data_IF_247160196577
#
_entry.id   IF_247160196577
#
_cell.length_a   1.000
_cell.length_b   1.000
_cell.length_c   1.000
_cell.angle_alpha   90.00
_cell.angle_beta   90.00
_cell.angle_gamma   90.00
#
_symmetry.space_group_name_H-M   'P 1'
#
loop_
_entity.id
_entity.type
_entity.pdbx_description
1 polymer ?
#
# COMPACT_ATOMS: atom_id res chain seq x y z
N UNK A 1 3.40 36.77 4.31
CA UNK A 1 2.61 35.69 3.44
C UNK A 1 3.87 35.09 2.55
N UNK A 2 4.43 33.99 2.77
CA UNK A 2 5.23 33.44 1.99
C UNK A 2 4.49 32.54 0.80
N UNK A 3 5.19 32.29 -0.42
CA UNK A 3 4.76 31.99 -1.41
C UNK A 3 4.60 29.56 -1.11
N UNK A 4 5.17 30.07 0.04
CA UNK A 4 4.82 28.61 0.92
C UNK A 4 3.56 28.30 1.27
N UNK A 5 2.74 29.07 2.22
CA UNK A 5 1.57 29.05 2.45
C UNK A 5 0.34 29.17 1.72
N UNK A 6 0.97 29.55 0.31
CA UNK A 6 -0.11 29.72 -0.78
C UNK A 6 0.04 27.87 -1.55
N UNK A 7 1.26 27.40 -1.07
CA UNK A 7 1.54 25.96 -1.83
C UNK A 7 0.82 24.87 -0.74
N UNK A 8 0.56 25.15 0.21
CA UNK A 8 0.09 23.96 1.38
C UNK A 8 -1.34 24.38 1.37
N UNK A 9 -2.25 25.59 1.14
CA UNK A 9 -3.26 26.23 1.10
C UNK A 9 -3.93 24.98 -0.41
N UNK A 10 -3.68 25.74 -1.36
CA UNK A 10 -3.49 24.71 -2.42
C UNK A 10 -3.34 23.50 -2.58
N UNK A 11 -2.94 22.35 -1.77
CA UNK A 11 -2.58 21.54 -1.65
C UNK A 11 -3.64 20.61 -0.77
N UNK A 12 -4.11 21.67 0.45
CA UNK A 12 -5.52 21.46 1.02
C UNK A 12 -6.92 21.63 0.46
N UNK A 13 -6.88 22.47 -1.13
CA UNK A 13 -8.17 22.23 -1.70
C UNK A 13 -8.28 20.87 -2.42
N UNK A 14 -7.21 20.28 -3.16
CA UNK A 14 -7.62 18.82 -3.69
C UNK A 14 -7.59 17.70 -2.48
N UNK A 15 -8.04 18.15 -1.38
CA UNK A 15 -8.53 16.77 -0.60
C UNK A 15 -9.93 16.08 -1.32
N UNK A 16 -9.73 14.83 -0.90
CA UNK A 16 -11.21 14.29 -1.38
C UNK A 16 -12.40 14.51 -0.50
N UNK A 17 -13.01 15.34 -0.66
CA UNK A 17 -14.49 15.33 0.75
C UNK A 17 -15.67 14.39 0.67
N UNK A 18 -15.16 13.65 -0.13
CA UNK A 18 -16.17 12.87 -0.24
C UNK A 18 -15.95 11.28 0.95
N UNK A 19 -16.23 11.19 2.03
CA UNK A 19 -16.38 9.91 2.78
C UNK A 19 -16.92 8.82 1.84
N UNK A 20 -16.15 7.79 1.95
CA UNK A 20 -16.21 6.40 1.05
C UNK A 20 -17.52 5.83 1.88
N UNK A 21 -18.28 5.20 1.65
CA UNK A 21 -19.10 4.20 1.95
C UNK A 21 -18.50 2.70 1.40
N UNK A 22 -19.10 1.35 2.42
CA UNK A 22 -18.60 0.53 2.47
C UNK A 22 -19.64 -0.09 1.58
N UNK A 23 -19.11 -1.07 0.02
CA UNK A 23 -19.95 -1.82 -0.41
C UNK A 23 -19.32 -3.39 -0.57
N UNK A 24 -20.48 -4.38 -0.49
CA UNK A 24 -19.53 -6.13 -0.82
C UNK A 24 -20.41 -6.37 -2.02
N UNK A 25 -19.53 -7.13 -3.10
CA UNK A 25 -20.20 -7.70 -3.78
C UNK A 25 -19.56 -9.32 -3.90
N UNK A 26 -19.49 -10.08 -4.98
CA UNK A 26 -18.91 -11.43 -5.28
C UNK A 26 -17.41 -11.39 -5.38
N UNK A 27 -16.79 -10.70 -5.15
CA UNK A 27 -15.00 -10.19 -5.00
C UNK A 27 -14.71 -10.19 -3.68
N UNK A 28 -15.77 -9.38 -2.93
CA UNK A 28 -15.27 -9.04 -1.52
C UNK A 28 -15.77 -7.71 -0.71
N UNK A 29 -15.36 -7.21 0.15
CA UNK A 29 -15.64 -6.09 0.68
C UNK A 29 -14.53 -4.99 -0.27
N UNK A 30 -15.69 -4.00 -0.13
CA UNK A 30 -14.68 -2.84 -1.17
C UNK A 30 -15.42 -1.26 -0.50
N UNK A 31 -14.44 -0.49 -0.48
CA UNK A 31 -14.87 1.10 -0.64
C UNK A 31 -14.99 1.70 -1.92
N UNK A 32 -15.93 2.90 -1.74
CA UNK A 32 -16.62 3.05 -3.02
C UNK A 32 -16.61 4.48 -2.80
N UNK A 33 -15.97 5.72 -3.62
CA UNK A 33 -15.78 6.86 -3.20
C UNK A 33 -15.87 7.51 -5.05
N UNK A 34 -16.50 8.70 -4.89
CA UNK A 34 -17.02 9.17 -6.24
C UNK A 34 -16.20 10.53 -6.47
N UNK A 35 -15.51 10.76 -7.48
CA UNK A 35 -14.85 12.12 -7.30
C UNK A 35 -14.11 12.65 -8.61
N UNK A 36 -14.95 13.68 -9.15
CA UNK A 36 -14.32 14.53 -10.20
C UNK A 36 -15.15 13.84 -11.69
N UNK A 37 -15.88 13.32 -11.12
CA UNK A 37 -17.01 12.29 -11.95
C UNK A 37 -16.71 10.87 -12.30
N UNK A 38 -15.35 10.84 -11.58
CA UNK A 38 -15.15 9.07 -11.72
C UNK A 38 -16.10 7.97 -10.58
N UNK A 39 -15.86 6.93 -10.73
CA UNK A 39 -16.10 6.43 -9.87
C UNK A 39 -15.16 5.30 -8.89
N UNK A 40 -14.26 5.84 -8.26
CA UNK A 40 -12.96 4.41 -7.30
C UNK A 40 -13.76 3.72 -6.49
N UNK A 41 -12.99 2.91 -6.47
CA UNK A 41 -13.06 1.25 -5.57
C UNK A 41 -12.14 1.16 -5.33
N UNK A 42 -11.79 0.91 -4.06
CA UNK A 42 -11.09 -0.41 -3.34
C UNK A 42 -10.81 -1.44 -2.79
N UNK A 43 -10.75 -2.97 -3.32
CA UNK A 43 -11.03 -4.31 -2.70
C UNK A 43 -10.39 -4.06 -1.24
N UNK A 44 -10.78 -4.28 -0.25
CA UNK A 44 -10.33 -4.80 0.97
C UNK A 44 -10.12 -6.52 1.44
N UNK A 45 -8.66 -6.94 0.79
CA UNK A 45 -8.09 -8.13 0.59
C UNK A 45 -8.89 -9.15 -0.15
N UNK A 46 -8.48 -9.15 -1.31
CA UNK A 46 -9.37 -10.46 -1.94
C UNK A 46 -7.96 -11.47 -2.36
N UNK A 47 -8.46 -12.59 -2.08
CA UNK A 47 -7.62 -13.69 -2.33
C UNK A 47 -6.89 -13.87 -3.29
N UNK A 48 -8.38 -13.97 -4.40
CA UNK A 48 -8.00 -13.82 -5.82
C UNK A 48 -8.24 -12.58 -6.66
N UNK A 49 -7.20 -12.01 -7.74
CA UNK A 49 -7.24 -11.10 -8.63
C UNK A 49 -7.93 -11.57 -9.34
N UNK A 50 -9.47 -10.85 -9.82
CA UNK A 50 -9.61 -11.43 -11.61
C UNK A 50 -8.74 -11.56 -12.31
N UNK A 51 -8.78 -12.49 -13.59
CA UNK A 51 -8.05 -12.51 -14.17
C UNK A 51 -7.89 -11.29 -15.69
N UNK A 52 -9.20 -10.77 -15.43
CA UNK A 52 -9.33 -9.77 -16.46
C UNK A 52 -8.80 -7.97 -15.80
N UNK A 53 -8.14 -8.05 -15.08
CA UNK A 53 -7.28 -7.05 -14.34
C UNK A 53 -6.04 -7.14 -14.36
N UNK A 54 -5.19 -8.43 -14.35
CA UNK A 54 -4.13 -9.38 -14.61
C UNK A 54 -2.99 -8.51 -15.56
N UNK A 55 -3.36 -7.84 -16.44
CA UNK A 55 -2.43 -7.54 -17.95
C UNK A 55 -2.68 -5.80 -17.35
N UNK A 56 -3.69 -5.22 -17.45
CA UNK A 56 -3.32 -3.65 -17.26
C UNK A 56 -2.31 -3.57 -15.63
N UNK A 57 -2.81 -4.27 -14.65
CA UNK A 57 -2.29 -4.31 -13.73
C UNK A 57 -0.63 -4.40 -13.49
N UNK A 58 -0.32 -5.55 -14.33
CA UNK A 58 1.20 -5.83 -15.14
C UNK A 58 1.97 -4.80 -15.80
N UNK A 59 1.37 -3.91 -16.47
CA UNK A 59 1.62 -2.83 -17.64
C UNK A 59 1.48 -1.20 -16.66
N UNK A 60 0.83 -1.46 -15.74
CA UNK A 60 1.26 -0.23 -14.67
C UNK A 60 2.13 -0.68 -13.38
N UNK A 61 2.40 -1.90 -13.23
CA UNK A 61 3.44 -2.13 -12.40
C UNK A 61 5.15 -1.62 -13.09
N UNK A 62 4.80 -2.73 -14.52
CA UNK A 62 5.90 -2.75 -15.21
C UNK A 62 6.26 -1.01 -15.52
N UNK A 63 5.72 0.07 -15.61
CA UNK A 63 6.12 1.04 -15.68
C UNK A 63 6.27 2.10 -14.65
N UNK A 64 5.86 1.94 -13.41
CA UNK A 64 5.81 2.21 -12.24
C UNK A 64 6.89 1.84 -11.33
N UNK A 65 7.08 0.93 -11.79
CA UNK A 65 8.74 0.24 -11.32
C UNK A 65 10.11 0.89 -12.44
N UNK A 66 9.61 1.46 -13.47
CA UNK A 66 11.03 1.68 -14.48
C UNK A 66 11.40 3.23 -14.13
N UNK A 67 12.11 2.91 -13.02
CA UNK A 67 12.49 4.16 -11.89
C UNK A 67 13.81 4.97 -12.57
N UNK A 68 14.47 5.18 -13.89
CA UNK A 68 15.40 5.26 -14.58
C UNK A 68 16.52 6.24 -13.05
N UNK A 69 15.98 6.48 -12.18
CA UNK A 69 16.82 7.34 -10.89
C UNK A 69 17.06 6.98 -10.04
N UNK A 70 16.36 5.44 -9.65
CA UNK A 70 16.32 4.52 -8.74
C UNK A 70 18.12 3.66 -8.70
N UNK A 71 18.61 3.95 -7.28
CA UNK A 71 19.93 3.37 -6.73
C UNK A 71 20.21 1.94 -6.94
N UNK A 72 18.46 1.60 -7.16
CA UNK A 72 18.58 0.09 -7.46
C UNK A 72 17.13 -0.20 -7.99
N UNK A 73 16.97 -1.46 -8.82
CA UNK A 73 16.19 -1.96 -9.47
C UNK A 73 14.85 -2.49 -8.67
N UNK A 74 13.77 -1.53 -9.18
CA UNK A 74 12.59 -2.16 -8.07
C UNK A 74 11.96 -2.92 -9.02
N UNK A 75 12.01 -3.66 -9.66
CA UNK A 75 11.19 -4.90 -10.39
C UNK A 75 11.13 -5.85 -9.83
N UNK A 76 10.35 -6.20 -8.15
CA UNK A 76 10.55 -7.72 -7.78
C UNK A 76 10.14 -8.62 -8.42
N UNK A 77 9.22 -8.66 -9.06
CA UNK A 77 8.48 -10.16 -10.12
C UNK A 77 8.45 -9.76 -11.50
N UNK A 78 8.91 -11.16 -11.90
CA UNK A 78 8.69 -11.32 -13.03
C UNK A 78 6.90 -11.76 -13.95
N UNK A 79 6.74 -11.19 -14.91
CA UNK A 79 5.44 -11.26 -15.46
C UNK A 79 4.52 -12.70 -14.96
N UNK A 80 5.43 -13.91 -15.40
CA UNK A 80 4.81 -15.18 -14.52
C UNK A 80 4.82 -15.06 -13.25
N UNK A 81 5.73 -14.53 -11.96
CA UNK A 81 5.55 -14.45 -10.57
C UNK A 81 4.22 -13.37 -10.24
N UNK A 82 4.43 -12.40 -10.82
CA UNK A 82 3.48 -11.24 -10.63
C UNK A 82 1.57 -12.29 -10.96
N UNK A 83 1.60 -12.98 -12.17
CA UNK A 83 0.60 -13.64 -12.16
C UNK A 83 0.07 -14.74 -10.89
N UNK A 84 1.29 -15.46 -11.06
CA UNK A 84 1.10 -16.41 -9.78
C UNK A 84 0.88 -15.70 -8.36
N UNK A 85 1.59 -15.05 -8.11
CA UNK A 85 1.16 -13.95 -6.76
C UNK A 85 -0.59 -13.28 -6.75
N UNK A 86 -1.11 -13.03 -8.33
CA UNK A 86 -2.33 -12.55 -8.31
C UNK A 86 -3.40 -13.68 -7.88
N UNK A 87 -3.25 -15.14 -7.47
CA UNK A 87 -3.74 -16.01 -7.51
C UNK A 87 -3.76 -16.52 -5.74
N UNK A 88 -2.41 -16.46 -5.68
CA UNK A 88 -2.03 -16.79 -4.33
C UNK A 88 -2.48 -16.48 -2.72
N UNK A 89 -3.42 -17.28 -2.31
CA UNK A 89 -3.92 -16.55 -1.28
C UNK A 89 -3.13 -16.33 0.42
N UNK A 90 -1.63 -16.54 0.14
CA UNK A 90 -1.02 -15.82 1.41
C UNK A 90 -0.71 -14.52 0.48
N UNK A 91 -0.84 -13.83 -0.38
CA UNK A 91 -0.61 -12.12 -0.50
C UNK A 91 -1.83 -12.00 0.03
N UNK A 92 -2.03 -10.59 0.50
CA UNK A 92 -2.80 -9.76 0.98
C UNK A 92 -3.11 -8.80 -0.19
N UNK A 93 -4.16 -8.27 -0.90
CA UNK A 93 -4.17 -7.83 -1.99
C UNK A 93 -5.68 -6.50 -2.08
N UNK A 94 -4.97 -5.93 -2.46
CA UNK A 94 -5.48 -4.50 -2.56
C UNK A 94 -5.97 -3.88 -4.08
N UNK A 95 -6.78 -4.49 -4.79
CA UNK A 95 -7.00 -3.87 -6.07
C UNK A 95 -7.36 -2.56 -6.28
N UNK A 96 -7.19 -1.68 -7.01
CA UNK A 96 -7.82 0.09 -6.93
C UNK A 96 -8.52 -0.13 -8.36
N UNK A 97 -9.60 0.38 -8.14
CA UNK A 97 -10.17 0.56 -9.71
C UNK A 97 -10.83 1.97 -10.05
N UNK A 98 -10.77 2.63 -11.57
CA UNK A 98 -11.79 3.66 -11.44
C UNK A 98 -12.24 3.11 -12.16
N UNK A 99 -14.09 3.51 -12.31
CA UNK A 99 -14.69 3.27 -13.33
C UNK A 99 -14.53 1.92 -13.75
N UNK A 100 -14.22 1.10 -13.00
CA UNK A 100 -14.15 -0.64 -13.53
C UNK A 100 -12.71 -0.90 -13.89
N UNK A 101 -11.92 0.22 -13.91
CA UNK A 101 -10.56 -0.34 -14.48
C UNK A 101 -9.25 -0.21 -13.54
N UNK A 102 -8.58 -1.46 -13.55
CA UNK A 102 -7.06 -1.24 -12.77
C UNK A 102 -6.42 -0.11 -12.61
N UNK A 103 -6.59 0.83 -11.66
CA UNK A 103 -5.75 2.16 -11.88
C UNK A 103 -4.31 1.93 -10.72
N UNK A 104 -4.71 0.86 -10.00
CA UNK A 104 -3.39 0.81 -9.14
C UNK A 104 -3.50 -0.76 -7.99
N UNK A 105 -2.16 -0.79 -7.23
CA UNK A 105 -2.44 -2.44 -6.79
C UNK A 105 -1.26 -2.16 -5.15
N UNK A 106 -1.83 -2.39 -4.03
CA UNK A 106 -1.10 -2.91 -2.85
C UNK A 106 -1.33 -4.37 -2.37
N UNK A 107 0.37 -4.75 -2.43
CA UNK A 107 0.25 -6.34 -2.17
C UNK A 107 1.40 -6.09 -1.23
N UNK A 108 0.44 -7.12 -0.25
CA UNK A 108 1.58 -7.75 0.85
C UNK A 108 1.70 -8.90 1.64
N UNK A 109 2.01 -9.09 2.43
CA UNK A 109 2.58 -10.98 2.34
C UNK A 109 2.44 -11.05 4.37
N UNK A 110 1.86 -12.08 4.95
CA UNK A 110 2.36 -11.90 6.48
C UNK A 110 3.35 -13.23 6.22
N UNK A 111 3.79 -14.02 5.17
CA UNK A 111 4.53 -14.82 5.04
C UNK A 111 6.22 -14.63 5.17
N UNK A 112 6.99 -14.43 5.50
CA UNK A 112 8.02 -14.52 5.43
C UNK A 112 9.64 -14.53 4.74
N UNK A 113 8.49 -16.19 4.25
CA UNK A 113 9.60 -16.29 3.27
C UNK A 113 9.22 -16.20 1.60
N UNK A 114 8.08 -15.31 1.41
CA UNK A 114 7.63 -14.88 0.58
C UNK A 114 8.03 -13.01 0.11
N UNK A 115 8.33 -12.66 1.80
CA UNK A 115 9.23 -11.63 1.42
C UNK A 115 10.83 -11.75 1.05
N UNK A 116 11.04 -12.58 0.52
CA UNK A 116 12.38 -12.58 -0.06
C UNK A 116 12.44 -12.11 -1.57
N UNK A 117 11.53 -12.02 -2.00
CA UNK A 117 11.77 -11.40 -2.93
C UNK A 117 11.00 -10.26 -3.00
N UNK A 118 11.07 -9.58 -2.38
CA UNK A 118 11.72 -8.22 -2.15
C UNK A 118 13.06 -8.05 -1.63
N UNK A 119 13.97 -9.12 -1.79
CA UNK A 119 15.44 -9.33 -1.15
C UNK A 119 15.41 -8.75 0.35
N UNK A 120 14.12 -9.35 1.09
CA UNK A 120 13.92 -9.09 2.50
C UNK A 120 14.93 -10.63 3.65
N UNK A 121 15.49 -10.18 4.59
CA UNK A 121 15.83 -11.11 5.32
C UNK A 121 14.90 -11.93 6.64
N UNK A 122 14.52 -12.75 6.22
CA UNK A 122 13.32 -13.47 7.10
C UNK A 122 13.90 -13.81 8.51
N UNK A 123 15.37 -14.20 8.26
CA UNK A 123 15.80 -14.10 9.49
C UNK A 123 15.89 -12.87 10.67
N UNK A 124 16.18 -12.17 10.23
CA UNK A 124 16.25 -10.53 10.49
C UNK A 124 14.53 -10.46 11.15
N UNK A 125 13.64 -10.67 10.41
CA UNK A 125 12.27 -10.29 10.51
C UNK A 125 11.85 -10.99 11.79
N UNK A 126 12.59 -12.30 11.55
CA UNK A 126 11.58 -13.15 12.77
C UNK A 126 12.57 -12.97 14.30
N UNK A 127 13.40 -12.45 14.01
CA UNK A 127 14.29 -12.53 15.13
C UNK A 127 14.17 -10.74 15.93
N UNK A 128 13.62 -9.60 14.82
CA UNK A 128 13.21 -8.30 15.21
C UNK A 128 11.86 -8.45 15.79
N UNK A 129 10.74 -9.22 15.19
CA UNK A 129 9.09 -9.34 15.64
C UNK A 129 8.82 -10.85 15.67
N UNK A 130 9.41 -11.50 16.62
CA UNK A 130 9.23 -12.74 16.92
C UNK A 130 7.37 -13.41 17.68
N UNK A 131 6.88 -12.60 18.31
CA UNK A 131 5.61 -12.98 18.61
C UNK A 131 4.69 -12.25 17.11
N UNK A 132 4.87 -11.46 15.92
CA UNK A 132 4.13 -11.10 15.77
C UNK A 132 4.34 -11.38 14.13
N UNK A 133 5.15 -12.63 13.87
CA UNK A 133 5.87 -13.53 12.90
C UNK A 133 5.18 -14.31 13.20
N UNK A 134 5.02 -15.10 14.60
CA UNK A 134 4.51 -16.40 14.80
C UNK A 134 3.41 -16.33 15.11
N UNK A 135 2.29 -15.33 15.17
CA UNK A 135 1.05 -15.04 14.93
C UNK A 135 0.27 -14.57 13.81
N UNK A 136 1.02 -14.67 12.88
CA UNK A 136 0.77 -14.19 11.45
C UNK A 136 0.21 -12.87 11.02
N UNK A 137 0.27 -11.45 12.19
CA UNK A 137 0.38 -10.58 12.51
C UNK A 137 1.15 -9.32 11.93
N UNK A 138 2.68 -9.58 11.31
CA UNK A 138 3.37 -8.91 11.01
C UNK A 138 2.91 -8.92 9.16
N UNK A 139 3.05 -7.73 8.48
CA UNK A 139 2.40 -8.07 7.24
C UNK A 139 3.78 -7.14 6.73
N UNK A 140 4.14 -7.82 5.51
CA UNK A 140 5.01 -7.10 4.87
C UNK A 140 4.86 -6.64 3.49
N UNK A 141 4.36 -5.03 2.95
CA UNK A 141 4.35 -4.29 1.86
C UNK A 141 5.09 -4.80 0.98
N UNK A 142 5.00 -5.88 0.07
CA UNK A 142 5.61 -6.38 -1.33
C UNK A 142 5.37 -5.33 -2.70
N UNK A 143 4.78 -4.80 -2.57
CA UNK A 143 4.36 -3.89 -3.86
C UNK A 143 3.38 -3.00 -3.60
N UNK A 144 3.72 -1.74 -4.22
CA UNK A 144 2.71 -0.57 -4.37
C UNK A 144 2.57 0.51 -5.29
N UNK A 145 1.89 0.34 -6.01
CA UNK A 145 1.49 1.13 -7.41
C UNK A 145 0.06 1.71 -7.77
N UNK A 146 0.53 3.15 -8.44
CA UNK A 146 -0.94 3.75 -9.17
C UNK A 146 -0.21 3.66 -10.45
N UNK A 147 -1.49 3.89 -10.80
CA UNK A 147 -1.41 5.12 -12.18
C UNK A 147 -1.24 6.64 -12.46
N UNK A 148 -0.27 7.11 -13.05
CA UNK A 148 0.29 8.42 -12.77
C UNK A 148 -0.95 9.25 -12.99
N UNK A 149 -2.26 8.68 -13.98
CA UNK A 149 -3.23 9.79 -13.79
C UNK A 149 -4.11 10.02 -12.17
N UNK A 150 -3.83 9.08 -10.87
CA UNK A 150 -4.39 9.41 -9.55
C UNK A 150 -3.49 10.25 -8.89
N UNK A 151 -2.29 10.18 -9.06
CA UNK A 151 -1.26 10.13 -7.85
C UNK A 151 -1.58 12.11 -7.47
N UNK A 152 -2.11 12.52 -8.19
CA UNK A 152 -2.08 13.99 -7.92
C UNK A 152 -3.48 14.32 -7.54
N UNK A 153 -4.23 13.66 -7.35
CA UNK A 153 -5.86 13.30 -7.10
C UNK A 153 -6.27 13.43 -5.57
N UNK A 154 -4.86 13.67 -4.69
CA UNK A 154 -5.54 13.49 -3.25
C UNK A 154 -5.84 12.09 -2.88
N UNK A 155 -5.69 11.13 -3.73
CA UNK A 155 -6.52 9.50 -3.57
C UNK A 155 -5.68 9.03 -3.13
N UNK A 156 -4.46 9.44 -2.98
CA UNK A 156 -3.14 8.09 -2.38
C UNK A 156 -3.35 7.74 -0.98
N UNK A 157 -3.68 9.95 0.07
CA UNK A 157 -3.98 9.46 1.51
C UNK A 157 -5.14 8.52 1.81
N UNK A 158 -6.32 8.76 0.53
CA UNK A 158 -7.41 7.45 1.05
C UNK A 158 -7.05 6.41 1.00
N UNK A 159 -6.53 5.94 -0.18
CA UNK A 159 -5.84 4.35 -0.14
C UNK A 159 -5.42 3.91 0.84
N UNK A 160 -3.95 4.58 1.51
CA UNK A 160 -3.48 4.46 2.47
C UNK A 160 -4.29 3.98 3.42
N UNK A 161 -5.24 5.46 3.80
CA UNK A 161 -6.37 5.23 5.34
C UNK A 161 -6.99 3.91 5.10
N UNK A 162 -7.39 3.35 4.13
CA UNK A 162 -8.29 2.17 3.42
C UNK A 162 -7.74 1.00 3.74
N UNK A 163 -6.35 1.13 3.58
CA UNK A 163 -5.39 0.33 4.11
C UNK A 163 -4.80 -0.21 5.13
N UNK A 164 -4.57 0.86 6.12
CA UNK A 164 -4.19 1.09 7.51
C UNK A 164 -5.74 0.45 8.34
N UNK A 165 -6.90 0.99 8.37
CA UNK A 165 -7.77 0.19 8.69
C UNK A 165 -8.26 -0.95 9.18
N UNK A 166 -7.65 -1.58 7.37
CA UNK A 166 -8.00 -2.73 7.32
C UNK A 166 -6.99 -3.36 8.00
N UNK A 167 -5.69 -3.18 7.88
CA UNK A 167 -4.63 -3.92 8.25
C UNK A 167 -4.77 -3.81 10.05
N UNK A 168 -5.28 -2.66 10.88
CA UNK A 168 -5.48 -2.51 11.98
C UNK A 168 -6.04 -4.04 12.54
N UNK A 169 -6.69 -4.75 11.92
CA UNK A 169 -7.89 -5.78 11.66
C UNK A 169 -6.68 -7.21 11.96
N UNK A 170 -5.66 -7.21 10.75
CA UNK A 170 -5.08 -8.59 10.56
C UNK A 170 -4.01 -8.21 11.37
N UNK A 171 -3.55 -6.76 11.49
CA UNK A 171 -1.59 -6.70 12.00
C UNK A 171 -1.35 -5.90 13.17
N UNK A 172 -0.70 -6.34 13.22
CA UNK A 172 0.11 -5.52 14.75
C UNK A 172 1.15 -4.77 14.40
N UNK A 173 2.13 -5.15 13.08
CA UNK A 173 3.62 -4.88 12.88
C UNK A 173 2.92 -4.32 11.39
N UNK A 174 3.14 -3.62 10.46
CA UNK A 174 3.48 -3.42 9.28
C UNK A 174 5.06 -2.98 8.88
N UNK A 175 5.28 -3.46 7.63
CA UNK A 175 7.32 -3.19 7.37
C UNK A 175 6.97 -3.07 6.47
N UNK A 176 7.35 -1.78 6.06
CA UNK A 176 7.98 -2.09 3.99
C UNK A 176 9.34 -1.35 3.48
N UNK A 177 9.76 -1.78 2.69
CA UNK A 177 10.85 -0.74 1.95
C UNK A 177 10.36 0.32 1.12
N UNK A 178 11.16 1.47 0.83
CA UNK A 178 11.28 2.57 0.59
C UNK A 178 12.13 3.25 -0.20
N UNK A 179 12.37 3.03 -1.70
CA UNK A 179 13.43 3.49 -2.47
C UNK A 179 13.37 5.20 -2.64
N UNK A 180 12.71 6.16 -1.82
CA UNK A 180 13.13 6.94 -2.15
C UNK A 180 13.34 8.09 -0.80
N UNK A 181 14.43 8.28 -1.06
CA UNK A 181 16.08 9.15 -0.09
C UNK A 181 15.16 10.29 0.80
N UNK A 182 13.49 10.90 -0.29
CA UNK A 182 12.93 11.99 0.44
C UNK A 182 11.92 11.08 1.60
N UNK A 183 11.79 11.72 3.17
CA UNK A 183 11.13 11.00 3.97
C UNK A 183 9.17 11.61 3.36
N UNK A 184 8.72 11.09 2.50
CA UNK A 184 7.09 11.58 1.96
C UNK A 184 6.26 10.17 2.95
N UNK A 185 6.87 8.92 2.50
CA UNK A 185 6.03 7.66 2.71
C UNK A 185 5.96 7.53 4.58
N UNK A 186 6.93 7.74 5.09
CA UNK A 186 7.07 7.25 6.51
C UNK A 186 5.74 8.42 7.32
N UNK A 187 6.18 9.81 6.79
CA UNK A 187 5.26 10.86 7.24
C UNK A 187 3.62 10.96 6.57
N UNK A 188 3.18 10.46 5.35
CA UNK A 188 2.09 9.71 4.71
C UNK A 188 1.42 8.74 5.91
N UNK A 189 2.26 8.08 6.49
CA UNK A 189 1.94 6.71 6.63
C UNK A 189 1.96 6.58 8.43
N UNK A 190 2.36 8.11 8.97
CA UNK A 190 2.14 8.39 10.61
C UNK A 190 0.85 9.43 10.35
N UNK A 191 0.87 9.72 9.12
CA UNK A 191 -0.64 11.30 9.20
C UNK A 191 -1.73 10.07 9.41
N UNK A 192 -1.68 9.10 8.00
CA UNK A 192 -3.10 7.94 8.01
C UNK A 192 -3.31 7.17 9.41
N UNK A 193 -1.78 6.81 9.81
CA UNK A 193 -2.70 6.39 11.41
C UNK A 193 -3.10 7.44 11.90
N UNK A 194 -2.50 8.67 12.20
CA UNK A 194 -3.16 9.41 13.53
C UNK A 194 -4.51 9.73 12.84
N UNK A 195 -4.64 10.00 11.41
CA UNK A 195 -6.02 10.52 11.04
C UNK A 195 -7.22 9.19 11.39
N UNK A 196 -6.31 7.91 11.41
CA UNK A 196 -7.67 6.90 11.78
C UNK A 196 -7.91 6.59 13.32
N UNK A 197 -6.98 7.41 14.26
CA UNK A 197 -6.80 7.18 16.03
C UNK A 197 -5.84 5.91 16.21
N UNK A 198 -5.28 5.40 15.43
CA UNK A 198 -4.22 4.16 15.72
C UNK A 198 -3.13 5.29 16.24
N UNK A 199 -2.93 4.53 17.60
CA UNK A 199 -1.54 4.98 17.83
C UNK A 199 -0.44 4.13 17.24
N UNK A 200 0.76 4.83 16.87
CA UNK A 200 1.55 4.40 16.66
C UNK A 200 2.66 4.52 16.42
N UNK A 201 4.27 3.35 16.84
CA UNK A 201 5.56 3.89 16.90
C UNK A 201 6.18 3.41 15.48
N UNK A 202 6.80 4.82 14.94
CA UNK A 202 7.67 4.41 13.64
C UNK A 202 9.44 4.86 14.22
N UNK A 203 9.84 3.34 13.28
CA UNK A 203 11.28 3.15 12.90
C UNK A 203 11.68 3.20 11.89
N UNK A 204 12.77 3.47 11.92
CA UNK A 204 14.21 3.33 10.47
C UNK A 204 14.85 2.21 10.79
N UNK A 205 14.93 0.72 10.23
CA UNK A 205 15.36 -0.25 10.48
C UNK A 205 16.99 -0.58 9.67
N UNK A 206 17.83 -0.75 10.50
CA UNK A 206 19.12 -1.07 9.83
C UNK A 206 19.37 0.08 8.66
N UNK A 207 20.86 0.22 8.07
CA UNK A 207 21.18 1.41 7.51
C UNK A 207 21.23 1.44 5.84
N UNK A 208 19.40 0.57 5.24
CA UNK A 208 18.83 1.13 4.04
C UNK A 208 17.69 1.65 4.74
N UNK A 209 17.05 1.84 4.07
CA UNK A 209 15.60 2.69 4.17
C UNK A 209 14.60 2.07 4.59
N UNK A 210 14.26 0.57 5.62
CA UNK A 210 13.67 -0.04 5.68
C UNK A 210 12.95 1.25 6.88
N UNK A 211 11.86 0.54 7.08
CA UNK A 211 10.65 1.43 7.97
C UNK A 211 9.55 0.55 8.66
N UNK A 212 9.70 0.83 9.70
CA UNK A 212 8.56 -0.50 10.78
C UNK A 212 7.52 0.60 11.45
N UNK A 213 6.11 0.24 11.11
CA UNK A 213 4.61 0.92 11.88
C UNK A 213 4.51 -0.33 13.45
N UNK A 214 4.66 0.15 14.18
CA UNK A 214 4.08 -1.14 15.16
C UNK A 214 2.75 -0.12 16.23
N UNK A 215 1.81 -1.06 16.03
CA UNK A 215 0.47 -0.30 16.54
C UNK A 215 1.03 -0.36 18.40
N UNK A 216 0.66 0.69 18.66
CA UNK A 216 0.82 0.52 20.29
C UNK A 216 -0.47 0.17 21.49
N UNK A 217 -0.61 -1.06 21.96
CA UNK A 217 -1.04 -1.60 23.17
C UNK A 217 -1.62 -0.57 24.21
N UNK A 218 -2.60 -0.04 24.43
CA UNK A 218 -2.82 0.72 25.33
C UNK A 218 -4.22 -0.38 26.38
#
# INVERSE_FOLDING_TARGET
>A
MSQEENALDREKKKRIDVEPHEEQDELGRKLVASFDGSLFEVYLRIPIVPNKWWLDLWELYETSMDIKEAVQDQRAYTLQQFFEAMTDPEYIKYPILMDGKPVGLVMGTTDPEKMRVNYVNPDFIRARFPEAVAKRRLVYGMVTFFSPKIRSMGFYGWVVRAIFDNYAEICDVYVSDVSDSRLPLKRILEQAAEESGIPVKSEVLGTQTYFAISRLRT
#
